data_IF_112606685576
#
_entry.id   IF_112606685576
#
_cell.length_a   1.000
_cell.length_b   1.000
_cell.length_c   1.000
_cell.angle_alpha   90.00
_cell.angle_beta   90.00
_cell.angle_gamma   90.00
#
_symmetry.space_group_name_H-M   'P 1'
#
loop_
_entity.id
_entity.type
_entity.pdbx_description
1 polymer ?
#
# COMPACT_ATOMS: atom_id res chain seq x y z
N UNK A 1 13.98 16.97 13.88
CA UNK A 1 13.35 16.09 13.25
C UNK A 1 13.35 15.14 12.24
N UNK A 2 13.83 13.78 11.97
CA UNK A 2 14.71 13.42 11.21
C UNK A 2 13.82 13.21 9.59
N UNK A 3 12.38 13.84 9.68
CA UNK A 3 11.77 13.84 8.93
C UNK A 3 11.35 15.16 8.62
N UNK A 4 12.25 15.83 8.97
CA UNK A 4 11.78 17.45 8.62
C UNK A 4 11.96 17.56 7.16
N UNK A 5 10.85 18.48 6.71
CA UNK A 5 10.64 18.66 5.48
C UNK A 5 10.98 20.35 5.29
N UNK A 6 11.93 20.86 4.37
CA UNK A 6 11.86 22.48 4.54
C UNK A 6 10.68 23.40 3.88
N UNK A 7 10.03 22.70 3.33
CA UNK A 7 9.09 23.14 1.76
C UNK A 7 7.82 23.43 2.76
N UNK A 8 7.35 24.44 3.55
CA UNK A 8 5.87 23.68 4.11
C UNK A 8 4.87 23.98 3.15
N UNK A 9 5.00 24.06 2.06
CA UNK A 9 4.12 23.77 0.95
C UNK A 9 3.76 22.57 0.51
N UNK A 10 4.91 21.64 0.31
CA UNK A 10 5.18 20.43 0.15
C UNK A 10 4.36 19.77 0.99
N UNK A 11 4.37 20.52 2.77
CA UNK A 11 3.73 19.43 3.35
C UNK A 11 2.39 19.48 3.55
N UNK A 12 1.77 19.78 3.17
CA UNK A 12 0.61 20.74 2.62
C UNK A 12 0.13 19.40 1.67
N UNK A 13 1.30 19.05 0.65
CA UNK A 13 0.96 17.15 -0.31
C UNK A 13 0.93 16.47 0.67
N UNK A 14 2.37 16.31 1.26
CA UNK A 14 2.83 14.58 1.39
C UNK A 14 2.54 14.68 2.73
N UNK A 15 1.80 15.62 3.56
CA UNK A 15 1.17 15.10 5.19
C UNK A 15 -0.12 15.29 5.34
N UNK A 16 -0.59 16.65 4.97
CA UNK A 16 -1.68 16.67 5.19
C UNK A 16 -3.12 17.09 3.81
N UNK A 17 -3.23 16.50 3.00
CA UNK A 17 -3.70 16.08 1.74
C UNK A 17 -4.14 14.98 1.95
N UNK A 18 -5.79 14.47 2.70
CA UNK A 18 -6.37 13.29 2.83
C UNK A 18 -6.67 12.92 1.25
N UNK A 19 -6.53 13.79 0.36
CA UNK A 19 -6.77 13.07 -0.60
C UNK A 19 -5.42 13.02 -2.22
N UNK A 20 -5.42 12.21 -2.72
CA UNK A 20 -4.81 11.72 -3.28
C UNK A 20 -5.22 10.78 -4.71
N UNK A 21 -4.28 10.98 -5.85
CA UNK A 21 -4.39 10.69 -7.42
C UNK A 21 -3.76 9.16 -7.38
N UNK A 22 -4.15 8.12 -7.57
CA UNK A 22 -2.34 6.99 -7.93
C UNK A 22 -3.08 6.46 -9.53
N UNK A 23 -1.43 6.93 -10.11
CA UNK A 23 -2.20 6.94 -11.68
C UNK A 23 -2.04 5.02 -11.88
N UNK A 24 -2.63 4.83 -13.17
CA UNK A 24 -2.55 3.12 -13.46
C UNK A 24 -3.33 3.22 -15.13
N UNK A 25 -2.87 2.20 -15.10
CA UNK A 25 -3.33 1.80 -17.16
C UNK A 25 -2.14 1.24 -17.33
N UNK A 26 -1.32 1.96 -19.10
CA UNK A 26 -0.16 1.26 -19.17
C UNK A 26 0.42 3.16 -20.28
N UNK A 27 1.78 3.13 -20.10
CA UNK A 27 2.42 3.80 -20.97
C UNK A 27 1.23 4.81 -22.16
N UNK A 28 0.84 4.14 -22.68
CA UNK A 28 0.47 4.38 -23.88
C UNK A 28 -1.15 4.61 -23.55
N UNK A 29 -1.47 4.66 -22.38
CA UNK A 29 -3.24 4.89 -21.92
C UNK A 29 -2.57 4.92 -20.16
N UNK A 30 -2.36 6.35 -20.13
CA UNK A 30 -2.41 6.27 -18.44
C UNK A 30 -3.82 6.95 -18.31
N UNK A 31 -4.42 5.96 -17.19
CA UNK A 31 -5.54 6.03 -16.09
C UNK A 31 -5.12 7.08 -14.69
N UNK A 32 -6.61 7.42 -13.75
CA UNK A 32 -5.89 7.57 -12.83
C UNK A 32 -6.99 7.11 -11.84
N UNK A 33 -6.67 7.19 -9.95
CA UNK A 33 -7.61 6.56 -9.14
C UNK A 33 -7.82 7.42 -8.31
N UNK A 34 -8.63 7.95 -8.21
CA UNK A 34 -9.29 8.88 -6.97
C UNK A 34 -9.04 8.03 -5.88
N UNK A 35 -8.06 8.60 -4.42
CA UNK A 35 -8.00 8.29 -3.44
C UNK A 35 -7.85 8.36 -2.04
N UNK A 36 -9.27 8.48 -1.26
CA UNK A 36 -9.50 8.96 -0.11
C UNK A 36 -8.65 7.99 0.59
N UNK A 37 -7.32 9.00 1.59
CA UNK A 37 -6.06 8.53 2.62
C UNK A 37 -7.07 8.68 3.70
N UNK A 38 -7.71 9.32 4.23
CA UNK A 38 -8.51 9.99 5.51
C UNK A 38 -7.69 9.68 6.65
N UNK A 39 -6.59 9.90 6.53
CA UNK A 39 -5.10 9.75 7.87
C UNK A 39 -6.35 10.66 9.05
N UNK A 40 -6.94 11.53 9.04
CA UNK A 40 -7.62 12.42 10.00
C UNK A 40 -9.06 11.90 10.33
N UNK A 41 -9.28 11.21 9.70
CA UNK A 41 -10.48 10.39 10.35
C UNK A 41 -10.40 9.92 11.94
N UNK A 42 -11.61 10.08 12.46
CA UNK A 42 -11.05 10.20 14.03
C UNK A 42 -10.60 8.40 14.55
N UNK A 43 -11.27 7.36 13.25
CA UNK A 43 -10.81 6.14 13.73
C UNK A 43 -8.90 5.53 13.62
N UNK A 44 -8.63 6.20 12.52
CA UNK A 44 -7.15 6.27 11.49
C UNK A 44 -6.18 6.20 11.93
N UNK A 45 -5.79 6.93 13.40
CA UNK A 45 -4.75 7.46 13.92
C UNK A 45 -4.64 6.16 15.25
N UNK A 46 -5.53 5.92 16.05
CA UNK A 46 -5.59 4.99 16.63
C UNK A 46 -5.24 3.66 15.98
N UNK A 47 -6.11 3.35 15.06
CA UNK A 47 -5.96 2.07 14.30
C UNK A 47 -4.66 1.94 13.59
N UNK A 48 -4.00 2.97 13.71
CA UNK A 48 -2.39 3.01 12.95
C UNK A 48 -1.60 2.23 14.14
N UNK A 49 -1.47 2.81 15.34
CA UNK A 49 -1.17 2.88 15.91
C UNK A 49 -0.94 1.35 16.68
N UNK A 50 -2.69 0.61 16.37
CA UNK A 50 -2.87 -1.01 16.91
C UNK A 50 -2.21 -1.73 16.09
N UNK A 51 -1.78 -1.42 14.30
CA UNK A 51 -1.45 -1.47 13.43
C UNK A 51 0.34 -2.33 13.56
N UNK A 52 0.86 -0.99 14.08
CA UNK A 52 2.65 -1.24 14.84
C UNK A 52 2.54 -2.09 15.80
N UNK A 53 1.57 -2.59 16.84
CA UNK A 53 1.67 -3.03 17.78
C UNK A 53 1.42 -4.53 17.23
N UNK A 54 0.12 -4.75 16.56
CA UNK A 54 0.69 -6.33 15.65
C UNK A 54 1.65 -6.31 15.65
N UNK A 55 2.38 -5.29 14.61
CA UNK A 55 3.66 -5.76 13.57
C UNK A 55 4.39 -5.59 15.05
N UNK A 56 4.43 -5.72 15.97
CA UNK A 56 5.77 -6.42 17.18
C UNK A 56 6.66 -5.26 17.78
N UNK A 57 6.74 -3.77 16.94
CA UNK A 57 7.37 -3.20 17.17
C UNK A 57 7.11 -2.09 18.49
N UNK A 58 8.81 -2.26 19.22
CA UNK A 58 8.67 -2.00 20.34
C UNK A 58 8.72 -0.16 20.53
N UNK A 59 7.93 0.32 21.88
CA UNK A 59 8.03 1.96 21.83
C UNK A 59 9.19 2.42 21.20
N UNK A 60 10.33 2.71 22.04
CA UNK A 60 12.18 3.09 20.93
C UNK A 60 11.97 2.77 19.82
N UNK A 61 11.85 1.52 18.80
CA UNK A 61 11.51 2.15 17.39
C UNK A 61 10.49 2.79 16.87
N UNK A 62 9.71 2.64 17.68
CA UNK A 62 8.64 4.22 17.04
C UNK A 62 8.68 5.61 16.94
N UNK A 63 10.46 5.60 17.58
CA UNK A 63 10.52 6.87 17.07
C UNK A 63 11.51 7.21 15.53
N UNK A 64 11.68 5.51 15.48
CA UNK A 64 12.60 5.78 14.07
C UNK A 64 11.61 6.08 12.85
N UNK A 65 12.09 6.75 11.88
CA UNK A 65 11.22 6.74 10.59
C UNK A 65 11.88 5.97 9.38
N UNK A 66 12.99 5.65 9.81
CA UNK A 66 13.55 4.27 8.83
C UNK A 66 12.86 2.74 8.94
N UNK A 67 12.73 2.77 10.51
CA UNK A 67 12.26 1.50 11.48
C UNK A 67 10.87 1.64 11.13
N UNK A 68 10.21 2.42 11.57
CA UNK A 68 8.42 2.26 11.01
C UNK A 68 8.78 2.22 9.58
N UNK A 69 9.14 3.00 8.54
CA UNK A 69 8.61 2.85 7.12
C UNK A 69 8.54 1.08 6.86
N UNK A 70 9.80 0.51 7.19
CA UNK A 70 9.94 -0.79 6.98
C UNK A 70 8.44 -1.76 7.99
N UNK A 71 8.59 -1.80 8.92
CA UNK A 71 7.36 -2.16 9.73
C UNK A 71 5.94 -2.19 8.28
N UNK A 72 6.08 -0.78 8.46
CA UNK A 72 4.21 -0.59 7.59
C UNK A 72 4.42 -1.11 6.31
N UNK A 73 5.96 -1.74 5.88
CA UNK A 73 5.50 -2.17 4.73
C UNK A 73 5.45 -3.42 4.91
N UNK A 74 5.76 -4.37 6.17
CA UNK A 74 5.60 -5.59 5.89
C UNK A 74 4.35 -6.04 6.76
N UNK A 75 3.76 -5.05 7.63
CA UNK A 75 2.11 -5.27 7.52
C UNK A 75 1.30 -5.39 7.37
N UNK A 76 1.31 -4.23 6.30
CA UNK A 76 0.32 -4.06 5.18
C UNK A 76 0.28 -5.26 4.57
N UNK A 77 1.46 -5.98 3.54
CA UNK A 77 0.96 -7.48 2.93
C UNK A 77 0.73 -8.78 4.03
N UNK A 78 -0.17 -9.47 3.72
CA UNK A 78 -0.38 -10.77 4.14
C UNK A 78 1.12 -11.69 4.05
N UNK A 79 1.93 -11.25 3.54
CA UNK A 79 2.86 -12.83 3.79
C UNK A 79 3.63 -12.74 5.14
N UNK A 80 3.11 -13.69 5.55
CA UNK A 80 3.85 -14.98 6.80
C UNK A 80 3.09 -14.17 8.46
N UNK A 81 2.50 -13.67 8.42
CA UNK A 81 1.64 -13.67 9.65
C UNK A 81 0.48 -12.08 9.51
N UNK A 82 -0.59 -11.97 9.42
CA UNK A 82 -1.94 -11.38 10.23
C UNK A 82 -1.97 -10.00 9.64
N UNK A 83 -0.85 -9.59 8.43
CA UNK A 83 -1.21 -8.25 7.83
C UNK A 83 -2.68 -7.63 7.39
N UNK A 84 -2.64 -6.33 7.28
CA UNK A 84 -4.06 -5.86 6.66
C UNK A 84 -4.60 -6.25 5.60
N UNK A 85 -3.83 -6.31 4.63
CA UNK A 85 -4.59 -6.69 3.41
C UNK A 85 -4.00 -7.79 2.73
N UNK A 86 -4.95 -8.54 1.86
CA UNK A 86 -4.61 -9.60 1.26
C UNK A 86 -4.74 -9.53 0.01
N UNK A 87 -3.86 -9.74 -0.82
CA UNK A 87 -3.40 -9.86 -2.40
C UNK A 87 -3.75 -10.67 -3.19
N UNK A 88 -4.72 -10.08 -4.22
CA UNK A 88 -5.44 -11.07 -5.46
C UNK A 88 -5.02 -10.59 -6.39
N UNK A 89 -4.83 -10.60 -7.52
CA UNK A 89 -4.66 -10.30 -8.89
C UNK A 89 -5.71 -11.08 -10.22
N UNK A 90 -5.68 -12.23 -9.93
CA UNK A 90 -6.13 -13.20 -11.21
C UNK A 90 -7.82 -13.75 -10.49
N UNK A 91 -8.52 -14.72 -10.96
CA UNK A 91 -9.59 -15.42 -11.02
C UNK A 91 -10.63 -14.45 -9.87
N UNK A 92 -11.92 -15.55 -9.75
CA UNK A 92 -12.79 -15.68 -8.59
C UNK A 92 -12.55 -14.27 -7.34
N UNK A 93 -13.06 -12.98 -6.94
CA UNK A 93 -12.57 -12.41 -5.71
C UNK A 93 -13.72 -12.22 -4.82
N UNK A 94 -14.69 -13.70 -5.16
CA UNK A 94 -15.72 -14.19 -3.93
C UNK A 94 -15.51 -14.70 -2.79
N UNK A 95 -15.53 -13.95 -1.53
CA UNK A 95 -15.05 -14.08 0.22
C UNK A 95 -14.44 -12.84 0.01
N UNK A 96 -14.45 -11.92 -0.67
CA UNK A 96 -13.93 -10.43 -0.29
C UNK A 96 -14.31 -8.84 -1.44
N UNK A 97 -14.25 -8.46 -1.37
CA UNK A 97 -14.36 -7.56 -1.99
C UNK A 97 -13.03 -7.00 -3.43
N UNK A 98 -14.03 -6.91 -4.61
CA UNK A 98 -13.01 -6.75 -5.45
C UNK A 98 -11.99 -5.52 -5.23
N UNK A 99 -10.62 -5.75 -6.17
CA UNK A 99 -9.27 -4.83 -5.49
C UNK A 99 -9.87 -3.07 -6.48
N UNK A 100 -10.53 -3.14 -7.10
CA UNK A 100 -11.33 -1.94 -8.13
C UNK A 100 -12.31 -0.97 -7.26
N UNK A 101 -13.15 -1.92 -6.43
CA UNK A 101 -13.80 -1.09 -5.59
C UNK A 101 -13.17 -0.15 -4.85
N UNK A 102 -12.56 -0.47 -4.42
CA UNK A 102 -11.71 0.51 -3.17
C UNK A 102 -11.81 1.90 -3.88
N UNK A 103 -12.26 2.67 -2.93
CA UNK A 103 -12.36 4.16 -2.93
C UNK A 103 -11.24 4.75 -2.30
N UNK A 104 -10.40 4.29 -1.44
CA UNK A 104 -9.96 4.63 -0.03
C UNK A 104 -9.87 3.83 1.04
N UNK A 105 -8.56 4.29 1.65
CA UNK A 105 -8.02 3.62 3.24
C UNK A 105 -9.10 2.90 4.43
N UNK A 106 -9.83 4.33 4.44
CA UNK A 106 -10.61 4.10 5.87
C UNK A 106 -11.52 2.91 5.88
N UNK A 107 -12.42 2.53 4.89
CA UNK A 107 -12.78 1.57 5.10
C UNK A 107 -12.44 0.36 5.17
N UNK A 108 -11.06 0.30 4.57
CA UNK A 108 -10.43 -1.06 4.76
C UNK A 108 -9.53 -0.98 6.13
N UNK A 109 -9.14 -0.32 6.87
CA UNK A 109 -8.41 -0.26 7.89
C UNK A 109 -9.22 -0.02 9.03
N UNK A 110 -10.43 0.42 9.10
CA UNK A 110 -11.64 0.04 9.56
C UNK A 110 -12.73 -1.49 10.11
N UNK A 111 -12.04 -2.15 8.61
CA UNK A 111 -12.39 -3.31 9.06
C UNK A 111 -11.66 -4.27 9.63
N UNK A 112 -10.21 -4.06 9.36
CA UNK A 112 -9.27 -4.70 9.97
C UNK A 112 -9.44 -4.39 10.99
N UNK A 113 -9.56 -3.42 11.72
CA UNK A 113 -9.42 -3.07 12.66
C UNK A 113 -10.81 -3.66 13.76
N UNK A 114 -12.00 -3.61 12.88
CA UNK A 114 -13.02 -4.15 13.42
C UNK A 114 -13.19 -5.80 13.70
N UNK A 115 -12.34 -6.10 12.87
CA UNK A 115 -12.49 -8.14 12.67
C UNK A 115 -11.37 -8.88 13.02
N UNK A 116 -10.31 -7.78 13.10
CA UNK A 116 -9.15 -8.37 13.89
C UNK A 116 -8.70 -9.17 13.08
N UNK A 117 -8.85 -9.14 11.26
CA UNK A 117 -8.76 -10.03 10.80
C UNK A 117 -8.09 -9.79 9.22
N UNK A 118 -7.44 -10.50 8.10
CA UNK A 118 -7.25 -9.77 7.07
C UNK A 118 -8.00 -9.26 6.02
N UNK A 119 -7.67 -8.17 5.48
CA UNK A 119 -9.01 -7.66 4.48
C UNK A 119 -8.78 -7.82 3.39
N UNK A 120 -9.75 -8.67 2.50
CA UNK A 120 -9.90 -9.24 0.87
C UNK A 120 -10.54 -8.67 0.18
N UNK A 121 -10.09 -7.66 -0.93
CA UNK A 121 -9.19 -7.94 -1.77
C UNK A 121 -8.14 -6.77 -1.87
N UNK A 122 -6.81 -6.66 -1.95
CA UNK A 122 -5.42 -5.72 -2.61
C UNK A 122 -4.87 -6.09 -3.83
N UNK A 123 -4.68 -5.69 -4.34
CA UNK A 123 -3.78 -4.84 -5.17
C UNK A 123 -2.88 -3.39 -5.58
N UNK A 124 -1.41 -3.49 -6.36
CA UNK A 124 -0.67 -2.59 -5.96
C UNK A 124 -1.00 -1.39 -5.32
N UNK A 125 -2.24 -0.70 -5.80
CA UNK A 125 -2.40 0.54 -5.92
C UNK A 125 -3.80 0.91 -4.07
N UNK A 126 -3.76 -0.59 -4.05
CA UNK A 126 -4.74 -0.72 -3.12
C UNK A 126 -3.68 -0.63 -1.62
N UNK A 127 -2.52 -1.58 -1.39
CA UNK A 127 -1.35 -1.24 -0.60
C UNK A 127 -0.80 0.02 -0.89
N UNK A 128 -0.14 0.67 -1.87
CA UNK A 128 0.11 1.65 -1.66
C UNK A 128 -0.69 3.04 -0.75
N UNK A 129 -2.03 2.53 -0.97
CA UNK A 129 -2.79 3.41 -0.86
C UNK A 129 -3.26 3.59 0.96
N UNK A 130 -3.08 2.63 1.83
CA UNK A 130 -3.16 2.01 2.96
C UNK A 130 -1.89 2.73 3.21
N UNK A 131 -0.58 2.00 2.66
CA UNK A 131 0.73 2.09 3.42
C UNK A 131 0.94 3.39 3.53
N UNK A 132 0.28 4.53 2.56
CA UNK A 132 0.22 6.20 2.49
C UNK A 132 -0.68 6.54 3.51
N UNK A 133 -1.67 6.31 3.81
CA UNK A 133 -2.41 6.64 4.63
C UNK A 133 -1.77 6.42 6.18
N UNK A 134 -1.34 5.39 6.32
CA UNK A 134 -0.66 4.74 7.86
C UNK A 134 0.31 5.79 8.04
N UNK A 135 1.60 5.99 6.91
CA UNK A 135 2.33 7.23 6.80
C UNK A 135 2.27 8.19 6.95
N UNK A 136 1.02 9.30 6.58
CA UNK A 136 0.69 10.60 6.76
C UNK A 136 0.08 10.68 7.98
N UNK A 137 -0.58 9.28 8.54
CA UNK A 137 -1.20 9.19 10.20
C UNK A 137 -0.11 9.82 11.10
N UNK A 138 1.03 9.22 10.83
CA UNK A 138 2.27 9.18 11.80
C UNK A 138 3.06 10.51 11.39
N UNK A 139 2.66 11.33 10.74
CA UNK A 139 3.64 12.36 10.09
C UNK A 139 4.58 12.45 9.46
N UNK A 140 4.96 10.67 8.75
CA UNK A 140 6.05 10.76 7.99
C UNK A 140 5.49 11.26 6.27
N UNK A 141 6.08 12.56 5.72
CA UNK A 141 6.04 12.77 4.27
C UNK A 141 6.10 11.66 3.68
N UNK A 142 5.15 11.66 2.48
CA UNK A 142 5.08 10.24 1.87
C UNK A 142 4.01 10.79 0.39
N UNK A 143 4.22 10.06 -0.42
CA UNK A 143 3.46 9.67 -1.69
C UNK A 143 3.63 8.62 -2.77
N UNK A 144 2.49 8.52 -2.62
CA UNK A 144 2.20 7.37 -4.24
C UNK A 144 2.98 7.83 -5.87
N UNK A 145 3.57 6.23 -6.19
CA UNK A 145 5.00 6.55 -7.34
C UNK A 145 3.81 5.69 -8.15
N UNK A 146 3.76 5.62 -9.34
CA UNK A 146 3.14 4.18 -10.68
C UNK A 146 4.41 4.20 -11.36
N UNK A 147 4.99 2.90 -11.48
CA UNK A 147 6.21 2.60 -12.41
C UNK A 147 5.45 1.75 -13.49
N UNK A 148 5.12 2.12 -14.78
CA UNK A 148 4.78 1.70 -15.72
C UNK A 148 6.12 0.56 -16.37
N UNK A 149 5.51 -0.64 -16.96
CA UNK A 149 6.44 -1.42 -17.40
C UNK A 149 7.03 -1.77 -16.51
N UNK A 150 6.52 -2.26 -14.93
CA UNK A 150 7.44 -2.80 -13.87
C UNK A 150 7.84 -4.00 -13.94
N UNK A 151 9.18 -4.10 -14.05
CA UNK A 151 9.73 -5.86 -14.02
C UNK A 151 9.31 -5.78 -12.40
N UNK A 152 8.99 -7.27 -12.08
CA UNK A 152 8.86 -8.31 -11.73
C UNK A 152 9.91 -9.46 -11.22
N UNK A 153 10.80 -9.65 -11.25
CA UNK A 153 12.08 -10.40 -11.02
C UNK A 153 12.09 -10.91 -9.40
N UNK A 154 11.89 -12.50 -10.01
CA UNK A 154 11.83 -13.23 -9.33
C UNK A 154 12.48 -14.21 -8.38
N UNK A 155 13.58 -14.13 -9.39
CA UNK A 155 14.95 -14.68 -9.03
C UNK A 155 16.31 -13.85 -8.45
N UNK A 156 15.75 -12.68 -8.54
CA UNK A 156 16.81 -11.22 -8.37
C UNK A 156 18.33 -11.86 -9.85
N UNK A 157 17.72 -11.33 -10.79
CA UNK A 157 18.75 -11.84 -11.92
C UNK A 157 18.65 -10.26 -12.26
N UNK A 158 18.16 -9.46 -12.42
CA UNK A 158 17.98 -8.48 -12.58
C UNK A 158 17.42 -8.24 -14.25
N UNK A 159 16.80 -9.33 -14.41
CA UNK A 159 16.61 -9.88 -16.29
C UNK A 159 15.38 -10.11 -15.98
N UNK A 160 14.40 -9.91 -16.76
CA UNK A 160 12.93 -10.68 -16.67
C UNK A 160 13.03 -11.48 -18.28
N UNK A 161 13.00 -13.34 -18.21
CA UNK A 161 12.90 -13.46 -18.76
C UNK A 161 11.32 -14.46 -19.53
N UNK A 162 10.93 -14.12 -20.66
CA UNK A 162 9.61 -14.30 -21.77
C UNK A 162 10.06 -15.92 -22.36
N UNK A 163 9.41 -16.94 -21.74
CA UNK A 163 9.57 -18.11 -22.40
C UNK A 163 8.55 -18.24 -23.40
N UNK A 164 8.60 -18.32 -25.02
CA UNK A 164 7.84 -18.59 -26.01
C UNK A 164 8.32 -19.69 -26.08
N UNK A 165 7.06 -20.56 -26.78
CA UNK A 165 7.18 -21.73 -27.52
C UNK A 165 7.42 -21.40 -29.11
N UNK A 166 7.27 -22.86 -29.78
CA UNK A 166 7.50 -22.45 -31.22
C UNK A 166 6.33 -22.01 -32.04
N UNK A 167 5.59 -21.99 -31.70
CA UNK A 167 4.26 -21.00 -32.35
C UNK A 167 4.08 -19.07 -31.57
N UNK A 168 5.09 -18.77 -30.84
CA UNK A 168 5.16 -17.73 -30.02
C UNK A 168 4.14 -17.44 -28.78
N UNK A 169 3.56 -18.35 -28.65
CA UNK A 169 2.48 -18.55 -27.08
C UNK A 169 3.85 -18.68 -25.48
N UNK A 170 3.30 -17.84 -25.17
CA UNK A 170 4.30 -17.77 -23.44
C UNK A 170 3.60 -18.68 -22.65
N UNK A 171 4.74 -19.17 -22.61
CA UNK A 171 5.23 -20.39 -21.58
C UNK A 171 4.94 -20.12 -20.16
N UNK A 172 4.48 -20.06 -19.25
CA UNK A 172 4.08 -19.73 -18.03
C UNK A 172 5.72 -20.63 -17.47
N UNK A 173 6.55 -20.09 -16.72
CA UNK A 173 7.77 -20.47 -16.05
C UNK A 173 7.18 -20.71 -14.56
#
# INVERSE_FOLDING_TARGET
DDVYFAEEALLSEYVLNPIGIIYTGCVDNIDRKYWYYGQFDSSILDITLDVLEIAGMSWPQRGSPVTVARSIAAVVNYQDDRGVLHGKWKGSFSGGVPPTTWTGSPAILEQYCRTKSTVKYGQCWVFAGVTLTISRALGLPSRCVTNFQSAHDNDGSITIDIYLDAAGNERQG
#
